data_IF_077843990233
#
_entry.id   IF_077843990233
#
_cell.length_a   1.000
_cell.length_b   1.000
_cell.length_c   1.000
_cell.angle_alpha   90.00
_cell.angle_beta   90.00
_cell.angle_gamma   90.00
#
_symmetry.space_group_name_H-M   'P 1'
#
loop_
_entity.id
_entity.type
_entity.pdbx_description
1 polymer ?
#
# COMPACT_ATOMS: atom_id res chain seq x y z
N UNK A 1 -3.67 8.23 -25.36
CA UNK A 1 -4.01 6.43 -24.77
C UNK A 1 -5.31 6.95 -23.92
N UNK A 2 -6.40 6.01 -24.03
CA UNK A 2 -7.46 5.79 -23.33
C UNK A 2 -7.36 5.41 -22.05
N UNK A 3 -6.65 4.15 -21.80
CA UNK A 3 -5.78 3.75 -20.52
C UNK A 3 -5.10 4.69 -20.07
N UNK A 4 -4.67 4.59 -18.68
CA UNK A 4 -3.23 4.37 -17.60
C UNK A 4 -2.50 3.52 -16.94
N UNK A 5 -1.35 3.34 -17.04
CA UNK A 5 -0.88 2.23 -16.51
C UNK A 5 -0.26 2.29 -15.10
N UNK A 6 0.01 1.10 -14.25
CA UNK A 6 -0.24 1.10 -13.21
C UNK A 6 1.52 0.42 -12.81
N UNK A 7 2.78 0.27 -12.99
CA UNK A 7 3.35 -0.86 -13.24
C UNK A 7 3.97 -1.26 -11.78
N UNK A 8 3.87 -2.12 -11.10
CA UNK A 8 4.44 -2.67 -10.04
C UNK A 8 5.09 -3.82 -9.89
N UNK A 9 6.54 -3.88 -9.60
CA UNK A 9 7.59 -4.62 -9.42
C UNK A 9 8.54 -5.12 -7.65
N UNK A 10 8.88 -6.04 -7.84
CA UNK A 10 9.49 -5.60 -6.40
C UNK A 10 10.64 -5.07 -6.44
N UNK A 11 11.58 -4.96 -7.22
CA UNK A 11 12.83 -4.50 -7.68
C UNK A 11 13.35 -2.76 -7.85
N UNK A 12 13.72 -2.04 -7.17
CA UNK A 12 13.68 -0.57 -7.10
C UNK A 12 14.10 -0.47 -7.90
N UNK A 13 15.31 -0.84 -8.75
CA UNK A 13 16.03 -0.63 -9.85
C UNK A 13 15.49 -0.57 -11.04
N UNK A 14 14.09 -1.69 -11.24
CA UNK A 14 13.45 -1.25 -12.18
C UNK A 14 12.16 -0.16 -12.79
N UNK A 15 12.06 0.36 -11.09
CA UNK A 15 10.84 1.07 -11.13
C UNK A 15 11.18 2.44 -10.40
N UNK A 16 12.68 2.59 -10.46
CA UNK A 16 13.22 3.91 -10.20
C UNK A 16 12.92 5.18 -11.10
N UNK A 17 13.15 5.83 -11.09
CA UNK A 17 12.85 7.29 -12.61
C UNK A 17 14.69 6.80 -13.15
N UNK A 18 14.22 6.42 -14.43
CA UNK A 18 15.48 6.16 -15.50
C UNK A 18 16.02 4.54 -15.15
N UNK A 19 14.74 3.77 -14.66
CA UNK A 19 15.11 2.48 -14.35
C UNK A 19 14.61 1.19 -15.49
N UNK A 20 14.47 0.55 -15.47
CA UNK A 20 14.66 -0.52 -16.81
C UNK A 20 13.17 -0.64 -17.56
N UNK A 21 12.44 -0.78 -16.75
CA UNK A 21 11.25 -0.30 -17.17
C UNK A 21 10.71 1.12 -18.15
N UNK A 22 11.01 2.17 -17.54
CA UNK A 22 11.17 3.29 -18.39
C UNK A 22 11.83 3.11 -19.83
N UNK A 23 12.97 2.68 -19.49
CA UNK A 23 14.00 2.29 -20.50
C UNK A 23 13.37 1.69 -21.67
N UNK A 24 12.50 0.49 -21.43
CA UNK A 24 12.11 -0.38 -22.18
C UNK A 24 10.63 0.10 -22.69
N UNK A 25 9.92 1.12 -21.94
CA UNK A 25 8.77 1.81 -22.78
C UNK A 25 9.13 3.11 -23.36
N UNK A 26 10.01 3.52 -23.91
CA UNK A 26 10.27 4.84 -24.48
C UNK A 26 9.33 6.07 -24.45
N UNK A 27 8.33 4.99 -25.62
CA UNK A 27 6.59 5.97 -25.70
C UNK A 27 6.40 5.91 -24.89
N UNK A 28 5.79 5.57 -23.71
CA UNK A 28 5.32 5.67 -22.70
C UNK A 28 5.81 6.01 -21.76
N UNK A 29 5.17 7.92 -21.15
CA UNK A 29 6.17 8.19 -20.23
C UNK A 29 5.96 7.84 -18.49
N UNK A 30 6.27 6.84 -18.41
CA UNK A 30 5.84 6.22 -16.99
C UNK A 30 7.20 6.82 -15.84
N UNK A 31 6.25 7.21 -14.56
CA UNK A 31 6.19 8.14 -13.52
C UNK A 31 6.62 7.54 -12.19
N UNK A 32 8.03 7.36 -11.52
CA UNK A 32 8.46 6.99 -10.88
C UNK A 32 7.76 8.26 -9.10
N UNK A 33 7.27 7.53 -8.21
CA UNK A 33 6.88 8.38 -6.68
C UNK A 33 8.27 8.76 -6.16
N UNK A 34 8.39 10.39 -5.83
CA UNK A 34 9.81 10.57 -5.62
C UNK A 34 9.48 11.59 -4.13
N UNK A 35 10.60 11.42 -3.32
CA UNK A 35 10.17 12.52 -2.31
C UNK A 35 10.62 13.63 -2.73
N UNK A 36 10.82 15.06 -2.31
CA UNK A 36 10.98 16.01 -2.38
C UNK A 36 12.47 16.06 -2.44
N UNK A 37 13.36 15.44 -1.33
CA UNK A 37 14.60 15.95 -1.44
C UNK A 37 15.42 14.84 -2.51
N UNK A 38 14.27 13.15 -3.33
CA UNK A 38 15.28 12.51 -4.56
C UNK A 38 14.76 13.69 -5.79
N UNK A 39 13.74 14.55 -5.56
CA UNK A 39 13.56 15.29 -6.81
C UNK A 39 14.05 16.39 -7.15
N UNK A 40 14.98 17.13 -6.02
CA UNK A 40 15.91 18.18 -6.02
C UNK A 40 17.35 17.74 -6.51
N UNK A 41 17.22 16.29 -6.50
CA UNK A 41 19.34 15.71 -6.89
C UNK A 41 18.39 15.18 -8.52
N UNK A 42 17.27 14.28 -8.78
CA UNK A 42 17.24 14.20 -10.46
C UNK A 42 17.35 15.47 -11.44
N UNK A 43 17.79 15.43 -12.29
CA UNK A 43 17.70 16.46 -13.61
C UNK A 43 16.43 16.38 -14.14
N UNK A 44 15.85 15.63 -14.08
CA UNK A 44 14.03 15.54 -14.69
C UNK A 44 13.34 16.26 -13.29
N UNK A 45 13.44 15.95 -12.33
CA UNK A 45 12.73 16.50 -11.22
C UNK A 45 12.53 18.55 -11.17
N UNK A 46 13.53 19.07 -11.40
CA UNK A 46 13.48 20.14 -12.02
C UNK A 46 12.63 21.15 -12.54
N UNK A 47 11.74 20.46 -13.43
CA UNK A 47 10.54 20.82 -13.95
C UNK A 47 8.97 20.07 -13.04
N UNK A 48 8.70 19.59 -12.43
CA UNK A 48 7.45 19.38 -11.77
C UNK A 48 6.96 19.68 -10.43
N UNK A 49 8.09 20.77 -9.65
CA UNK A 49 7.73 20.96 -8.25
C UNK A 49 6.56 19.93 -7.40
N UNK A 50 7.08 18.69 -7.27
CA UNK A 50 7.19 17.90 -6.04
C UNK A 50 6.93 18.82 -4.87
N UNK A 51 5.81 18.81 -4.00
CA UNK A 51 5.79 19.25 -3.01
C UNK A 51 6.06 18.75 -1.65
N UNK A 52 5.98 16.83 -2.41
CA UNK A 52 5.41 15.71 -1.03
C UNK A 52 6.43 15.46 -0.39
N UNK A 53 6.26 15.50 0.69
CA UNK A 53 7.47 14.71 2.02
C UNK A 53 7.93 13.38 1.52
N UNK A 54 6.40 12.61 1.48
CA UNK A 54 6.95 11.15 1.50
C UNK A 54 6.34 10.56 0.01
N UNK A 55 6.99 9.43 -0.52
CA UNK A 55 6.73 8.82 -1.76
C UNK A 55 5.48 8.48 -2.12
N UNK A 56 4.25 8.27 -0.72
CA UNK A 56 3.14 7.76 -0.07
C UNK A 56 2.27 8.92 -1.06
N UNK A 57 2.46 10.27 -0.58
CA UNK A 57 1.48 11.19 -1.13
C UNK A 57 1.91 11.69 -2.43
N UNK A 58 3.01 11.81 -2.72
CA UNK A 58 3.47 11.89 -4.06
C UNK A 58 2.41 11.14 -4.92
N UNK A 59 2.96 9.55 -4.95
CA UNK A 59 1.89 8.54 -5.19
C UNK A 59 0.31 9.35 -5.77
N UNK A 60 -0.17 9.59 -4.38
CA UNK A 60 -1.59 10.00 -4.67
C UNK A 60 -1.65 11.49 -5.83
N UNK A 61 -0.68 12.36 -5.65
CA UNK A 61 -0.75 13.01 -6.57
C UNK A 61 -0.43 13.13 -7.80
N UNK A 62 0.37 12.31 -8.28
CA UNK A 62 0.70 11.61 -9.30
C UNK A 62 -0.95 10.34 -9.99
N UNK A 63 -1.38 9.98 -9.24
CA UNK A 63 -2.64 9.46 -9.32
C UNK A 63 -3.54 10.32 -10.10
N UNK A 64 -3.83 11.67 -9.30
CA UNK A 64 -5.31 12.66 -9.13
C UNK A 64 -4.58 13.12 -10.68
N UNK A 65 -3.51 13.09 -10.84
CA UNK A 65 -3.15 13.54 -12.45
C UNK A 65 -3.37 12.81 -13.73
N UNK A 66 -3.55 11.52 -13.12
CA UNK A 66 -3.71 10.47 -14.29
C UNK A 66 -1.88 10.08 -14.88
N UNK A 67 -1.04 10.35 -14.45
CA UNK A 67 0.01 10.21 -15.08
C UNK A 67 -0.19 8.02 -14.80
N UNK A 68 1.04 7.82 -15.78
CA UNK A 68 1.39 6.34 -15.42
C UNK A 68 2.56 6.36 -14.60
N UNK A 69 2.40 5.28 -13.75
CA UNK A 69 3.49 5.37 -13.15
C UNK A 69 3.52 3.80 -13.28
N UNK A 70 5.34 4.14 -11.95
CA UNK A 70 6.21 2.84 -11.46
C UNK A 70 5.86 2.57 -10.53
N UNK A 71 6.15 1.74 -9.65
CA UNK A 71 5.96 1.34 -8.52
C UNK A 71 6.77 0.33 -7.56
N UNK A 72 7.24 -0.01 -6.39
CA UNK A 72 7.79 -1.04 -5.78
C UNK A 72 6.50 -1.43 -5.20
N UNK A 73 6.44 -2.99 -4.68
CA UNK A 73 5.69 -3.91 -4.22
C UNK A 73 4.98 -3.02 -2.59
N UNK A 74 6.44 -2.90 -1.83
CA UNK A 74 6.05 -2.03 -0.77
C UNK A 74 5.40 -0.52 -0.55
N UNK A 75 5.49 0.02 -1.47
CA UNK A 75 4.79 1.37 -1.46
C UNK A 75 3.23 1.18 -2.13
N UNK A 76 3.03 0.11 -3.55
CA UNK A 76 1.67 -0.29 -3.55
C UNK A 76 1.31 -0.94 -2.43
N UNK A 77 1.58 -1.31 -1.40
CA UNK A 77 0.62 -2.08 -0.18
C UNK A 77 0.35 -1.05 0.68
N UNK A 78 0.98 0.33 0.95
CA UNK A 78 1.04 0.83 1.70
C UNK A 78 -0.11 2.22 0.92
N UNK A 79 -0.89 1.94 0.03
CA UNK A 79 -1.58 2.56 -0.26
C UNK A 79 -3.11 2.56 0.44
N UNK A 80 -3.92 4.05 0.18
CA UNK A 80 -4.94 3.66 1.30
C UNK A 80 -6.45 4.00 0.01
N UNK A 81 -7.24 3.93 0.79
CA UNK A 81 -8.91 4.01 -0.21
C UNK A 81 -8.81 5.00 -0.99
N UNK A 82 -8.17 6.33 -0.49
CA UNK A 82 -8.33 7.63 -1.49
C UNK A 82 -7.41 6.95 -2.60
N UNK A 83 -6.15 6.17 -3.11
CA UNK A 83 -5.41 5.59 -3.85
C UNK A 83 -6.06 5.24 -4.62
N UNK A 84 -6.49 4.06 -4.21
CA UNK A 84 -7.30 3.08 -5.41
C UNK A 84 -8.95 3.66 -5.79
N UNK A 85 -9.69 4.85 -5.12
CA UNK A 85 -10.54 5.87 -5.54
C UNK A 85 -9.99 6.78 -6.85
N UNK A 86 -8.52 6.78 -6.77
CA UNK A 86 -8.47 7.87 -8.12
C UNK A 86 -7.93 6.96 -9.16
N UNK A 87 -7.44 5.54 -8.50
CA UNK A 87 -7.20 4.34 -9.81
C UNK A 87 -8.46 4.03 -10.40
N UNK A 88 -9.74 3.67 -9.88
CA UNK A 88 -10.65 3.57 -10.64
C UNK A 88 -11.24 5.05 -11.48
N UNK A 89 -11.36 6.19 -11.05
CA UNK A 89 -11.28 7.23 -11.27
C UNK A 89 -10.81 7.20 -12.99
N UNK A 90 -9.70 6.83 -13.02
CA UNK A 90 -8.95 7.42 -13.80
C UNK A 90 -8.26 6.25 -14.97
N UNK A 91 -9.35 4.93 -14.74
CA UNK A 91 -9.59 3.30 -15.38
C UNK A 91 -8.00 3.23 -15.44
N UNK A 92 -7.20 2.94 -14.31
CA UNK A 92 -5.79 2.08 -14.61
C UNK A 92 -6.12 0.71 -15.00
N UNK A 93 -4.91 0.24 -15.85
CA UNK A 93 -4.74 -1.04 -16.31
C UNK A 93 -3.57 -1.33 -14.86
N UNK A 94 -3.44 -2.05 -14.13
CA UNK A 94 -2.54 -2.43 -13.64
C UNK A 94 -1.27 -4.08 -13.98
N UNK A 95 -0.44 -3.35 -13.83
CA UNK A 95 0.03 -4.09 -14.71
C UNK A 95 1.55 -4.82 -13.10
N UNK A 96 1.47 -6.24 -12.82
CA UNK A 96 1.94 -6.75 -11.96
C UNK A 96 3.27 -7.82 -12.25
N UNK A 97 4.52 -6.91 -12.18
CA UNK A 97 5.58 -7.97 -12.41
C UNK A 97 5.94 -8.78 -10.93
N UNK A 98 6.30 -10.11 -11.19
CA UNK A 98 6.33 -11.47 -10.09
C UNK A 98 5.24 -11.51 -9.15
N UNK A 99 4.74 -12.55 -8.76
CA UNK A 99 4.03 -12.53 -7.76
C UNK A 99 3.82 -11.65 -6.61
N UNK A 100 2.82 -10.77 -6.19
CA UNK A 100 2.90 -10.35 -5.50
C UNK A 100 2.27 -11.46 -4.28
N UNK A 101 3.31 -11.62 -3.59
CA UNK A 101 3.18 -12.76 -1.99
C UNK A 101 1.72 -12.22 -1.80
N UNK A 102 0.58 -12.70 -1.87
CA UNK A 102 -1.03 -12.02 -1.81
C UNK A 102 -1.17 -12.21 -0.26
N UNK A 103 -0.71 -13.56 0.25
CA UNK A 103 -0.62 -13.64 1.71
C UNK A 103 1.04 -14.25 2.40
N UNK A 104 1.23 -13.57 3.09
CA UNK A 104 2.36 -13.57 4.21
C UNK A 104 1.97 -13.73 5.58
N UNK A 105 2.77 -14.57 6.06
CA UNK A 105 2.96 -14.34 7.43
C UNK A 105 2.86 -12.85 8.14
N UNK A 106 2.07 -12.52 9.11
CA UNK A 106 1.28 -11.49 9.40
C UNK A 106 2.48 -11.70 10.37
N UNK A 107 3.83 -11.11 11.15
CA UNK A 107 4.54 -11.10 11.79
C UNK A 107 4.86 -9.70 12.75
N UNK A 108 4.62 -8.84 12.40
CA UNK A 108 4.36 -7.90 13.26
C UNK A 108 3.93 -7.86 14.47
N UNK A 109 2.51 -8.65 14.85
CA UNK A 109 2.25 -8.65 16.17
C UNK A 109 1.71 -10.00 16.37
N UNK A 110 2.54 -10.38 17.92
CA UNK A 110 1.76 -12.08 18.36
C UNK A 110 0.64 -12.25 18.57
N UNK A 111 0.35 -13.59 18.18
CA UNK A 111 -0.59 -14.10 18.75
C UNK A 111 -1.37 -13.32 20.10
N UNK A 112 -0.63 -13.68 21.91
CA UNK A 112 -0.82 -12.66 22.46
C UNK A 112 -1.70 -11.31 22.45
N UNK A 113 -0.74 -10.36 21.72
CA UNK A 113 -1.38 -8.94 21.09
C UNK A 113 -2.69 -9.03 20.75
N UNK A 114 -2.75 -9.99 19.93
CA UNK A 114 -3.91 -9.80 18.99
C UNK A 114 -5.33 -10.27 20.22
N UNK A 115 -5.17 -11.33 21.32
CA UNK A 115 -6.17 -12.20 22.02
C UNK A 115 -6.10 -10.98 23.23
N UNK A 116 -5.12 -9.94 23.79
CA UNK A 116 -5.23 -8.97 24.38
C UNK A 116 -6.38 -7.75 23.86
N UNK A 117 -6.05 -7.39 22.49
CA UNK A 117 -7.11 -6.54 21.64
C UNK A 117 -8.35 -6.92 21.98
N UNK A 118 -8.60 -8.49 21.80
CA UNK A 118 -9.83 -9.45 21.55
C UNK A 118 -10.46 -8.97 22.83
N UNK A 119 -9.92 -9.69 23.85
CA UNK A 119 -10.13 -9.08 25.36
C UNK A 119 -10.61 -7.62 25.49
N UNK A 120 -9.90 -6.67 25.43
CA UNK A 120 -10.13 -5.20 25.65
C UNK A 120 -11.34 -5.02 24.46
N UNK A 121 -12.24 -5.90 23.56
CA UNK A 121 -13.01 -5.63 22.55
C UNK A 121 -13.04 -4.45 21.77
N UNK A 122 -11.48 -4.39 21.11
CA UNK A 122 -10.85 -3.71 20.20
C UNK A 122 -11.13 -4.31 18.79
N UNK A 123 -10.89 -5.59 18.53
CA UNK A 123 -11.19 -6.65 17.19
C UNK A 123 -11.82 -7.86 17.62
N UNK A 124 -12.22 -8.55 16.92
CA UNK A 124 -13.10 -9.58 16.29
C UNK A 124 -12.80 -10.18 15.77
N UNK A 125 -12.95 -11.37 15.39
CA UNK A 125 -12.27 -12.36 14.33
C UNK A 125 -13.91 -12.70 13.74
N UNK A 126 -14.38 -12.84 12.39
CA UNK A 126 -15.30 -12.75 11.80
C UNK A 126 -15.48 -15.00 11.44
N UNK A 127 -16.63 -15.93 11.89
CA UNK A 127 -16.32 -16.57 11.64
C UNK A 127 -16.67 -17.29 10.36
N UNK A 128 -17.10 -16.42 9.52
CA UNK A 128 -17.50 -16.73 8.43
C UNK A 128 -15.93 -17.31 7.21
N UNK A 129 -15.01 -16.26 7.34
CA UNK A 129 -13.66 -16.51 6.61
C UNK A 129 -12.51 -16.39 7.69
N UNK A 130 -12.62 -15.63 9.01
CA UNK A 130 -11.50 -15.39 9.99
C UNK A 130 -10.65 -14.23 9.96
N UNK A 131 -11.39 -13.40 9.30
CA UNK A 131 -10.99 -11.85 8.95
C UNK A 131 -11.01 -11.37 10.12
N UNK A 132 -9.81 -10.45 10.62
CA UNK A 132 -10.37 -9.58 11.78
C UNK A 132 -11.28 -8.01 11.38
N UNK A 133 -12.03 -7.72 12.64
CA UNK A 133 -12.71 -6.93 12.26
C UNK A 133 -12.72 -5.88 13.33
N UNK A 134 -11.80 -4.26 13.18
CA UNK A 134 -11.67 -3.86 14.44
C UNK A 134 -13.29 -2.94 15.07
N UNK A 135 -13.80 -3.09 16.23
CA UNK A 135 -15.17 -2.78 17.02
C UNK A 135 -14.88 -1.57 17.79
N UNK A 136 -14.15 -1.08 18.28
CA UNK A 136 -14.40 0.13 19.03
C UNK A 136 -13.25 1.54 18.22
N UNK A 137 -14.20 2.15 17.69
CA UNK A 137 -13.50 3.80 17.31
C UNK A 137 -13.90 4.43 18.43
N UNK A 138 -14.80 4.31 19.39
CA UNK A 138 -14.42 5.32 20.60
C UNK A 138 -12.98 5.55 21.21
N UNK A 139 -12.17 4.41 21.00
CA UNK A 139 -10.90 4.27 21.51
C UNK A 139 -9.98 5.16 20.26
N UNK A 140 -9.51 6.36 20.37
CA UNK A 140 -9.14 7.22 19.54
C UNK A 140 -7.09 7.34 19.25
N UNK A 141 -6.90 6.55 20.85
CA UNK A 141 -5.29 6.34 21.29
C UNK A 141 -4.84 5.64 19.91
N UNK A 142 -5.39 4.65 19.14
CA UNK A 142 -4.59 4.04 18.13
C UNK A 142 -5.07 4.36 16.87
N UNK A 143 -5.26 5.66 16.60
CA UNK A 143 -5.25 6.48 15.13
C UNK A 143 -4.24 7.35 15.71
N UNK A 144 -2.95 7.64 16.85
CA UNK A 144 -2.09 8.20 16.81
C UNK A 144 -0.83 7.52 15.90
N UNK A 145 -0.29 7.83 14.81
CA UNK A 145 0.43 7.20 13.86
C UNK A 145 2.10 6.72 15.00
N UNK A 146 2.25 7.53 16.68
CA UNK A 146 3.22 7.44 17.13
C UNK A 146 2.48 5.49 18.14
N UNK A 147 1.38 5.67 17.96
CA UNK A 147 0.96 4.30 19.10
C UNK A 147 1.38 3.02 18.36
N UNK A 148 2.00 1.87 19.62
CA UNK A 148 2.23 0.98 19.07
C UNK A 148 1.34 0.13 17.88
N UNK A 149 0.01 -0.07 18.19
CA UNK A 149 -1.10 -0.64 17.24
C UNK A 149 -1.78 0.10 16.27
N UNK A 150 -1.24 1.25 16.17
CA UNK A 150 -1.12 2.08 14.94
C UNK A 150 -1.69 1.61 13.41
N UNK A 151 -0.29 0.69 13.11
CA UNK A 151 -0.28 -0.24 11.78
C UNK A 151 -1.06 -1.16 12.07
N UNK A 152 -1.37 -2.08 13.24
CA UNK A 152 -2.17 -3.14 13.08
C UNK A 152 -3.59 -2.45 12.86
N UNK A 153 -3.96 -1.70 13.71
CA UNK A 153 -5.56 -0.88 13.80
C UNK A 153 -6.32 -0.66 11.89
N UNK A 154 -5.44 0.01 11.09
CA UNK A 154 -5.18 0.74 9.85
C UNK A 154 -5.22 -1.07 8.93
N UNK A 155 -3.94 -1.62 9.02
CA UNK A 155 -4.49 -3.33 8.25
C UNK A 155 -5.50 -4.12 8.76
N UNK A 156 -6.29 -3.95 9.90
CA UNK A 156 -7.06 -4.72 10.41
C UNK A 156 -8.78 -3.62 9.77
N UNK A 157 -8.57 -2.13 9.63
CA UNK A 157 -9.79 -1.72 8.98
C UNK A 157 -9.80 -1.60 7.53
N UNK A 158 -8.46 -2.24 6.85
CA UNK A 158 -8.39 -2.46 5.59
C UNK A 158 -8.62 -3.85 4.90
N UNK A 159 -9.17 -4.64 6.16
CA UNK A 159 -9.95 -5.74 5.35
C UNK A 159 -8.55 -7.02 5.18
N UNK A 160 -6.95 -6.58 5.87
CA UNK A 160 -6.21 -7.32 5.48
C UNK A 160 -5.27 -8.23 6.25
N UNK A 161 -5.99 -8.56 7.62
CA UNK A 161 -5.24 -9.27 8.29
C UNK A 161 -6.35 -10.45 8.51
N UNK A 162 -5.93 -12.31 8.06
CA UNK A 162 -7.04 -13.03 8.68
C UNK A 162 -6.40 -14.38 9.24
N UNK A 163 -7.05 -14.83 10.27
CA UNK A 163 -6.44 -16.30 11.21
C UNK A 163 -6.11 -17.17 10.11
N UNK A 164 -5.01 -17.71 10.08
CA UNK A 164 -4.71 -18.93 9.38
C UNK A 164 -5.71 -20.09 9.92
N UNK A 165 -6.65 -20.69 8.85
CA UNK A 165 -7.60 -22.01 8.64
C UNK A 165 -6.44 -23.13 9.26
N UNK A 166 -4.66 -22.91 9.41
CA UNK A 166 -4.02 -24.02 9.63
C UNK A 166 -3.77 -24.04 11.39
N UNK A 167 -3.71 -22.52 11.47
CA UNK A 167 -3.10 -22.44 13.06
C UNK A 167 -4.05 -21.08 13.63
N UNK A 168 -4.83 -21.05 14.48
CA UNK A 168 -5.58 -20.39 14.99
C UNK A 168 -4.40 -19.09 15.63
N UNK A 169 -3.27 -19.38 16.15
CA UNK A 169 -2.45 -18.38 16.37
C UNK A 169 -1.63 -17.83 15.32
N UNK A 170 -1.66 -18.25 13.95
CA UNK A 170 -0.80 -17.59 13.05
C UNK A 170 -2.39 -16.31 12.79
N UNK A 171 -1.59 -15.17 12.16
CA UNK A 171 -2.04 -14.03 11.50
C UNK A 171 -1.59 -14.07 10.15
N UNK A 172 -2.10 -13.83 9.29
CA UNK A 172 -1.39 -14.16 7.77
C UNK A 172 -2.29 -12.53 7.24
N UNK A 173 -1.67 -11.98 6.59
CA UNK A 173 -1.64 -10.48 5.92
C UNK A 173 -1.73 -10.80 4.32
N UNK A 174 -3.53 -10.57 4.03
CA UNK A 174 -3.74 -10.96 2.68
C UNK A 174 -3.70 -8.89 1.89
N UNK A 175 -3.03 -8.87 0.75
CA UNK A 175 -3.10 -7.83 -0.14
C UNK A 175 -4.13 -7.10 -0.27
N UNK A 176 -5.24 -5.94 -0.20
CA UNK A 176 -6.16 -5.91 -1.16
C UNK A 176 -6.54 -5.52 -2.64
N UNK A 177 -6.70 -6.94 -2.52
CA UNK A 177 -7.34 -6.81 -4.32
C UNK A 177 -8.60 -5.82 -4.48
N UNK A 178 -8.94 -4.97 -4.85
CA UNK A 178 -9.98 -4.63 -5.36
C UNK A 178 -10.01 -4.02 -6.61
#
# INVERSE_FOLDING_TARGET
>A
HKYKFFYISPLLDEVKDGGRIQQACPTTRLVAPMTKEEDLKSDVGKQKGISSKRKIDNLLELLKIGANITCTHSLYLSMTDDHFKEMEKHQYVLIIDEELGMIDDYKSYSSPDVKSLQKLGCVEIQDSDGMLVWKNDEVTEFDDITHRYHSFKRHVENEMIYVSKRDANIFVCQLPIR
#
